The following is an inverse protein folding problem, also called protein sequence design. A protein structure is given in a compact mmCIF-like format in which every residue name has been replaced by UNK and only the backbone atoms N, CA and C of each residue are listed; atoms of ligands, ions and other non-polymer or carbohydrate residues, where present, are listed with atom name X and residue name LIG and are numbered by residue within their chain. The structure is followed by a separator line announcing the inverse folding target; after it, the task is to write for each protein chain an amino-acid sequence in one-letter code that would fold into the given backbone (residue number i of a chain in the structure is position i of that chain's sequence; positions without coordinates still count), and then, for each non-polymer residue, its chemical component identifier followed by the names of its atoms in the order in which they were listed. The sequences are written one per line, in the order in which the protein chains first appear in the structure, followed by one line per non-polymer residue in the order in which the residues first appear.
data_IF_354774656850
#
_entry.id   IF_354774656850
#
_cell.length_a   1.000
_cell.length_b   1.000
_cell.length_c   1.000
_cell.angle_alpha   90.00
_cell.angle_beta   90.00
_cell.angle_gamma   90.00
#
_symmetry.space_group_name_H-M   'P 1'
#
loop_
_entity.id
_entity.type
_entity.pdbx_description
1 polymer ?
#
# COMPACT_ATOMS: atom_id res chain seq x y z
N UNK A 1 25.16 -16.28 -2.80
CA UNK A 1 25.21 -14.59 -2.69
C UNK A 1 24.36 -14.30 -3.68
N UNK A 2 23.29 -13.61 -2.99
CA UNK A 2 22.34 -12.85 -4.68
C UNK A 2 22.65 -11.63 -4.58
N UNK A 3 23.87 -11.14 -5.18
CA UNK A 3 24.07 -9.61 -6.02
C UNK A 3 22.50 -8.69 -6.41
N UNK A 4 22.31 -8.03 -5.89
CA UNK A 4 20.77 -6.97 -6.34
C UNK A 4 21.40 -6.75 -7.67
N UNK A 5 21.46 -6.97 -8.62
CA UNK A 5 21.55 -6.15 -9.87
C UNK A 5 20.77 -5.00 -9.70
N UNK A 6 21.36 -3.92 -10.27
CA UNK A 6 20.36 -2.56 -10.38
C UNK A 6 19.41 -2.33 -11.44
N UNK A 7 18.23 -1.99 -11.77
CA UNK A 7 17.61 -1.62 -12.83
C UNK A 7 18.39 -0.83 -13.83
N UNK A 8 19.65 -0.02 -13.80
CA UNK A 8 20.30 0.69 -14.93
C UNK A 8 20.65 -0.81 -15.27
N UNK A 9 21.68 -1.20 -14.76
CA UNK A 9 22.88 -2.27 -14.79
C UNK A 9 22.01 -3.54 -15.83
N UNK A 10 20.33 -3.93 -15.72
CA UNK A 10 19.81 -4.35 -15.86
C UNK A 10 19.35 -4.07 -17.46
N UNK A 11 18.90 -2.81 -17.36
CA UNK A 11 18.48 -1.83 -18.54
C UNK A 11 19.45 -1.61 -19.52
N UNK A 12 21.33 -1.93 -19.17
CA UNK A 12 22.02 -2.04 -20.20
C UNK A 12 22.49 -3.21 -20.86
N UNK A 13 22.24 -4.45 -19.74
CA UNK A 13 22.53 -5.39 -20.19
C UNK A 13 21.93 -5.99 -20.99
N UNK A 14 20.06 -6.18 -20.49
CA UNK A 14 18.91 -6.86 -21.15
C UNK A 14 17.96 -6.02 -21.31
N UNK A 15 18.21 -5.16 -22.30
CA UNK A 15 17.61 -3.69 -22.76
C UNK A 15 16.01 -4.63 -23.14
N UNK A 16 15.89 -5.87 -23.77
CA UNK A 16 14.27 -6.04 -24.43
C UNK A 16 13.63 -6.72 -22.71
N UNK A 17 14.02 -7.19 -21.87
CA UNK A 17 13.40 -7.20 -20.52
C UNK A 17 13.21 -6.40 -19.43
N UNK A 18 14.34 -5.15 -19.56
CA UNK A 18 14.10 -3.98 -19.04
C UNK A 18 12.73 -3.18 -19.63
N UNK A 19 13.10 -2.78 -20.85
CA UNK A 19 11.40 -2.27 -21.71
C UNK A 19 10.37 -3.21 -21.49
N UNK A 20 10.12 -4.12 -21.37
CA UNK A 20 8.87 -5.34 -20.93
C UNK A 20 8.36 -4.83 -19.17
N UNK A 21 9.45 -4.92 -19.02
CA UNK A 21 9.44 -4.89 -17.40
C UNK A 21 8.76 -3.13 -16.75
N UNK A 22 9.56 -1.94 -17.29
CA UNK A 22 9.25 -0.59 -17.85
C UNK A 22 7.59 -0.25 -18.23
N UNK A 23 7.10 -0.95 -19.35
CA UNK A 23 5.71 -0.70 -19.68
C UNK A 23 5.18 -1.94 -19.03
N UNK A 24 5.25 -2.44 -17.84
CA UNK A 24 4.22 -3.34 -16.93
C UNK A 24 4.13 -2.82 -16.04
N UNK A 25 5.14 -1.86 -14.99
CA UNK A 25 5.42 -1.47 -14.18
C UNK A 25 4.30 -0.03 -13.80
N UNK A 26 3.62 -0.13 -12.93
CA UNK A 26 2.61 1.02 -11.95
C UNK A 26 3.46 2.47 -11.72
N UNK A 27 4.39 1.64 -11.59
CA UNK A 27 5.10 2.64 -10.69
C UNK A 27 6.87 3.02 -11.55
N UNK A 28 7.43 4.00 -11.35
CA UNK A 28 8.41 4.10 -11.81
C UNK A 28 9.51 3.45 -11.40
N UNK A 29 10.24 2.59 -12.55
CA UNK A 29 11.48 1.72 -12.43
C UNK A 29 12.68 2.48 -11.87
N UNK A 30 12.74 3.78 -12.42
CA UNK A 30 13.94 4.80 -12.49
C UNK A 30 13.97 5.78 -11.87
N UNK A 31 13.43 5.90 -10.30
CA UNK A 31 13.30 6.59 -9.39
C UNK A 31 12.27 6.19 -8.09
N UNK A 32 12.93 5.95 -6.99
CA UNK A 32 12.35 5.33 -5.43
C UNK A 32 11.10 6.61 -5.73
N UNK A 33 9.98 4.99 -5.57
CA UNK A 33 8.62 6.01 -5.30
C UNK A 33 7.95 7.24 -4.03
N UNK A 34 7.40 7.52 -4.28
CA UNK A 34 6.98 8.14 -3.08
C UNK A 34 6.20 7.20 -2.19
N UNK A 35 5.35 7.59 -0.60
CA UNK A 35 4.09 7.43 -0.21
C UNK A 35 2.93 7.51 -0.98
N UNK A 36 3.27 9.20 -1.20
CA UNK A 36 1.93 8.66 -2.42
C UNK A 36 1.94 8.14 -3.39
N UNK A 37 3.01 7.76 -4.14
CA UNK A 37 2.72 7.44 -5.44
C UNK A 37 2.19 6.16 -5.33
N UNK A 38 2.61 5.39 -4.14
CA UNK A 38 2.14 4.04 -3.51
C UNK A 38 1.10 4.03 -3.48
N UNK A 39 0.49 4.70 -2.68
CA UNK A 39 -0.99 4.76 -2.13
C UNK A 39 -2.06 5.05 -3.28
N UNK A 40 -1.81 6.33 -4.12
CA UNK A 40 -2.36 6.59 -5.07
C UNK A 40 -2.33 4.88 -6.44
N UNK A 41 -1.35 4.17 -6.92
CA UNK A 41 -1.56 3.25 -6.94
C UNK A 41 -2.69 2.02 -6.45
N UNK A 42 -2.25 2.22 -5.50
CA UNK A 42 -3.18 1.07 -4.41
C UNK A 42 -4.81 1.04 -4.59
N UNK A 43 -4.79 3.08 -4.67
CA UNK A 43 -6.32 3.19 -4.75
C UNK A 43 -6.73 3.27 -5.96
N UNK A 44 -5.92 3.55 -7.38
CA UNK A 44 -6.22 3.29 -8.70
C UNK A 44 -6.53 1.70 -8.76
N UNK A 45 -5.47 1.08 -8.06
CA UNK A 45 -6.09 -0.79 -8.30
C UNK A 45 -7.56 -1.13 -7.15
N UNK A 46 -7.45 -0.61 -6.28
CA UNK A 46 -8.74 -1.00 -5.45
C UNK A 46 -10.20 -0.35 -6.70
N UNK A 47 -10.33 0.47 -7.08
CA UNK A 47 -11.16 1.27 -7.58
C UNK A 47 -11.50 0.26 -8.86
N UNK A 48 -10.15 0.20 -9.66
CA UNK A 48 -10.20 -0.26 -11.08
C UNK A 48 -10.89 -2.01 -11.10
N UNK A 49 -10.41 -3.00 -9.85
CA UNK A 49 -10.59 -4.25 -9.20
C UNK A 49 -12.54 -4.00 -9.37
N UNK A 50 -12.70 -2.83 -8.48
CA UNK A 50 -14.39 -2.89 -8.35
C UNK A 50 -15.14 -2.84 -9.56
N UNK A 51 -14.50 -1.66 -9.99
CA UNK A 51 -15.32 -1.79 -11.52
C UNK A 51 -15.20 -3.14 -12.84
N UNK A 52 -14.47 -4.12 -12.58
CA UNK A 52 -14.37 -5.31 -12.99
C UNK A 52 -14.90 -6.29 -12.52
N UNK A 53 -16.04 -6.40 -11.25
CA UNK A 53 -16.43 -7.01 -10.48
C UNK A 53 -15.81 -7.59 -9.48
N UNK A 54 -14.08 -7.35 -9.33
CA UNK A 54 -13.79 -8.21 -8.39
C UNK A 54 -13.41 -7.19 -7.42
N UNK A 55 -13.30 -7.48 -5.99
CA UNK A 55 -13.33 -6.64 -4.95
C UNK A 55 -11.68 -6.75 -4.66
N UNK A 56 -11.20 -5.27 -4.08
CA UNK A 56 -9.89 -5.29 -3.40
C UNK A 56 -9.96 -6.47 -2.09
N UNK A 57 -8.88 -6.89 -1.45
CA UNK A 57 -8.89 -7.42 -0.13
C UNK A 57 -9.20 -5.99 0.95
N UNK A 58 -9.61 -6.21 2.37
CA UNK A 58 -9.76 -5.60 3.29
C UNK A 58 -8.52 -5.06 3.51
N UNK A 59 -7.58 -5.81 3.77
CA UNK A 59 -6.11 -5.44 4.41
C UNK A 59 -5.50 -3.96 3.24
N UNK A 60 -5.69 -3.90 1.89
CA UNK A 60 -5.37 -3.39 0.50
C UNK A 60 -5.95 -1.56 0.89
N UNK A 61 -6.91 -2.04 1.38
CA UNK A 61 -7.91 -0.68 2.14
C UNK A 61 -7.25 -0.28 2.87
N UNK A 62 -7.33 -0.96 3.94
CA UNK A 62 -7.15 -0.39 5.09
C UNK A 62 -4.86 -0.07 4.97
N UNK A 63 -4.03 -0.53 4.72
CA UNK A 63 -3.37 -0.02 4.41
C UNK A 63 -2.90 1.17 3.37
N UNK A 64 -4.07 1.80 2.61
CA UNK A 64 -4.34 2.75 1.82
C UNK A 64 -4.55 4.07 2.78
N UNK A 65 -5.11 3.83 4.23
CA UNK A 65 -5.15 4.32 4.93
C UNK A 65 -4.04 4.56 6.09
N UNK A 66 -3.89 3.43 6.78
CA UNK A 66 -2.62 3.44 8.00
C UNK A 66 -1.18 3.79 7.00
N UNK A 67 -0.65 3.58 6.07
CA UNK A 67 0.56 3.89 5.56
C UNK A 67 0.26 5.49 5.05
N UNK A 68 -0.86 6.01 4.61
CA UNK A 68 -0.66 7.64 4.61
C UNK A 68 -0.54 8.15 6.11
N UNK A 69 -1.66 7.75 6.73
CA UNK A 69 -1.64 8.35 8.61
C UNK A 69 0.03 7.90 8.85
N UNK A 70 0.63 6.79 8.72
CA UNK A 70 1.90 6.67 9.51
C UNK A 70 2.61 7.92 8.63
N UNK A 71 3.19 8.07 6.87
CA UNK A 71 3.52 9.08 6.76
C UNK A 71 3.36 10.09 7.00
N UNK A 72 2.21 10.87 7.87
CA UNK A 72 2.06 12.40 8.51
C UNK A 72 0.93 12.79 7.04
N UNK A 73 0.23 12.23 5.94
CA UNK A 73 -0.24 13.15 5.20
C UNK A 73 -1.71 13.00 5.26
N UNK A 74 -2.24 13.55 5.99
CA UNK A 74 -3.49 13.69 6.46
C UNK A 74 -4.45 13.70 5.40
N UNK A 75 -4.66 14.63 4.43
CA UNK A 75 -5.78 14.41 3.10
C UNK A 75 -5.38 13.36 2.79
N UNK A 76 -4.22 12.44 2.43
CA UNK A 76 -4.45 11.39 1.64
C UNK A 76 -5.12 10.18 2.78
N UNK A 77 -4.96 10.22 4.10
CA UNK A 77 -5.37 9.45 4.82
C UNK A 77 -7.10 9.65 4.97
N UNK A 78 -7.00 10.50 4.69
CA UNK A 78 -8.61 11.12 4.71
C UNK A 78 -9.14 10.56 3.42
N UNK A 79 -8.94 10.91 1.88
CA UNK A 79 -9.18 10.18 0.64
C UNK A 79 -9.56 8.50 1.25
N UNK A 80 -8.84 7.95 1.95
CA UNK A 80 -8.67 6.05 1.97
C UNK A 80 -9.66 6.20 2.96
N UNK A 81 -10.24 6.75 4.07
CA UNK A 81 -10.88 6.59 4.48
C UNK A 81 -12.42 6.67 3.84
N UNK A 82 -12.11 7.69 3.12
CA UNK A 82 -13.71 8.19 2.63
C UNK A 82 -13.53 6.91 1.52
N UNK A 83 -12.58 6.27 0.69
CA UNK A 83 -12.43 5.41 0.00
C UNK A 83 -13.35 3.74 0.55
N UNK A 84 -12.72 3.62 1.93
CA UNK A 84 -13.26 2.30 2.43
C UNK A 84 -15.08 2.86 3.06
N UNK A 85 -15.24 4.16 3.76
CA UNK A 85 -16.76 4.02 3.43
C UNK A 85 -17.52 3.58 2.46
N UNK A 86 -16.94 3.73 1.19
CA UNK A 86 -17.89 3.72 -0.22
C UNK A 86 -17.80 2.17 -0.60
N UNK A 87 -16.57 1.50 -0.44
CA UNK A 87 -16.22 0.26 -0.36
C UNK A 87 -17.19 -0.88 0.62
N UNK A 88 -16.93 -0.51 2.10
CA UNK A 88 -17.12 -1.43 3.11
C UNK A 88 -19.08 -1.64 2.88
N UNK A 89 -19.47 -1.16 2.17
CA UNK A 89 -21.62 -1.18 1.85
C UNK A 89 -21.33 -1.98 1.15
N UNK A 90 -20.63 -2.83 0.33
CA UNK A 90 -20.57 -3.10 -0.89
C UNK A 90 -19.92 -4.20 -1.08
N UNK A 91 -18.92 -4.63 -0.25
CA UNK A 91 -18.21 -5.81 0.23
C UNK A 91 -19.30 -7.13 0.16
N UNK A 92 -18.36 -7.99 -0.49
CA UNK A 92 -18.67 -9.51 -0.49
C UNK A 92 -19.01 -10.03 1.11
N UNK A 93 -19.71 -10.39 1.34
CA UNK A 93 -19.77 -11.27 2.84
C UNK A 93 -19.14 -12.20 3.43
N UNK A 94 -18.48 -13.20 1.87
CA UNK A 94 -17.85 -14.24 1.59
C UNK A 94 -15.88 -14.09 2.03
N UNK A 95 -15.97 -12.52 1.84
CA UNK A 95 -14.75 -12.04 1.49
C UNK A 95 -14.13 -11.26 2.88
N UNK A 96 -15.10 -11.00 3.32
CA UNK A 96 -15.06 -10.50 4.71
C UNK A 96 -13.85 -11.37 5.49
N UNK A 97 -13.06 -10.89 6.70
CA UNK A 97 -12.41 -11.49 7.63
C UNK A 97 -13.55 -12.22 8.49
N UNK A 98 -12.84 -13.55 8.93
CA UNK A 98 -13.52 -14.45 10.18
C UNK A 98 -14.05 -13.12 11.09
N UNK A 99 -12.88 -12.56 11.54
CA UNK A 99 -13.09 -11.55 12.57
C UNK A 99 -14.01 -10.37 12.43
N UNK A 100 -14.24 -10.51 11.22
CA UNK A 100 -15.42 -9.22 10.93
C UNK A 100 -16.80 -8.53 11.73
N UNK A 101 -16.91 -8.14 12.78
CA UNK A 101 -17.69 -7.71 13.68
C UNK A 101 -18.63 -6.73 13.00
N UNK A 102 -19.00 -5.35 11.93
CA UNK A 102 -19.51 -5.14 11.59
C UNK A 102 -18.64 -4.09 11.06
N UNK A 103 -19.66 -3.41 9.90
CA UNK A 103 -18.87 -2.44 9.01
C UNK A 103 -18.41 -0.67 10.21
N UNK A 104 -19.46 -0.58 10.99
CA UNK A 104 -19.30 0.66 11.97
C UNK A 104 -18.14 0.35 12.53
N UNK A 105 -17.84 -1.02 13.23
CA UNK A 105 -17.00 -0.93 13.99
C UNK A 105 -15.42 -1.30 13.69
N UNK A 106 -15.41 -1.44 12.17
CA UNK A 106 -14.58 -1.64 11.42
C UNK A 106 -14.00 -0.44 10.77
N UNK A 107 -14.97 0.47 10.56
CA UNK A 107 -15.05 2.02 10.44
C UNK A 107 -14.23 2.67 11.24
N UNK A 108 -14.81 2.99 12.37
CA UNK A 108 -14.43 3.41 14.01
C UNK A 108 -12.94 3.21 14.24
N UNK A 109 -12.47 1.83 14.44
CA UNK A 109 -11.07 1.22 14.51
C UNK A 109 -10.18 1.72 13.40
N UNK A 110 -10.60 1.79 12.34
CA UNK A 110 -9.62 2.11 11.06
C UNK A 110 -9.41 3.59 11.28
N UNK A 111 -10.49 4.67 11.42
CA UNK A 111 -10.16 5.62 12.11
C UNK A 111 -9.54 6.14 13.33
N UNK A 112 -9.26 5.37 14.41
CA UNK A 112 -8.82 5.37 15.63
C UNK A 112 -7.79 4.80 15.23
N UNK A 113 -7.20 4.16 14.44
CA UNK A 113 -5.85 3.57 13.99
C UNK A 113 -4.93 4.95 13.94
N UNK A 114 -5.86 5.23 12.47
CA UNK A 114 -5.41 6.29 11.43
C UNK A 114 -4.54 7.63 12.52
N UNK A 115 -5.75 8.07 13.38
CA UNK A 115 -5.56 9.25 13.77
C UNK A 115 -4.35 9.20 15.16
N UNK A 116 -3.62 7.76 15.16
CA UNK A 116 -2.59 7.35 16.21
C UNK A 116 -1.28 7.36 15.75
N UNK A 117 -0.93 7.97 14.69
CA UNK A 117 -0.05 8.22 13.90
C UNK A 117 1.69 7.58 15.00
N UNK A 118 1.68 8.11 16.70
CA UNK A 118 2.76 7.23 17.35
C UNK A 118 3.05 6.34 17.53
N UNK A 119 1.92 5.31 17.03
CA UNK A 119 1.56 4.33 17.63
C UNK A 119 2.15 3.42 15.88
N UNK A 120 1.71 3.45 15.05
CA UNK A 120 1.84 3.47 13.73
C UNK A 120 3.59 3.51 13.34
N UNK A 121 3.57 5.07 13.58
CA UNK A 121 5.34 4.82 13.76
C UNK A 121 6.72 4.16 14.31
N UNK A 122 5.75 3.78 15.68
CA UNK A 122 6.57 2.61 16.51
C UNK A 122 6.47 0.84 15.71
N UNK A 123 5.50 1.02 15.21
CA UNK A 123 4.86 -0.20 14.50
C UNK A 123 5.88 -0.40 12.91
N UNK A 124 6.44 0.89 12.10
CA UNK A 124 7.28 0.61 11.46
C UNK A 124 8.67 0.48 12.13
N UNK A 125 8.57 1.53 12.90
CA UNK A 125 10.23 1.55 13.50
C UNK A 125 10.80 0.21 13.84
N UNK A 126 9.48 -0.87 14.43
CA UNK A 126 9.77 -2.69 15.38
C UNK A 126 9.82 -3.24 14.08
N UNK A 127 9.21 -3.13 12.86
CA UNK A 127 9.53 -3.54 11.52
C UNK A 127 10.90 -3.45 11.00
N UNK A 128 11.52 -2.43 10.92
CA UNK A 128 12.31 -2.08 10.58
C UNK A 128 13.47 -2.22 10.84
N UNK A 129 13.68 -2.75 12.36
CA UNK A 129 14.51 -3.28 13.21
C UNK A 129 14.52 -4.48 13.26
N UNK A 130 13.12 -5.12 13.21
CA UNK A 130 12.97 -6.71 13.11
C UNK A 130 13.93 -7.33 12.04
N UNK A 131 13.09 -6.54 10.96
CA UNK A 131 13.68 -7.15 9.61
C UNK A 131 15.36 -6.26 9.19
N UNK A 132 15.75 -5.94 10.24
CA UNK A 132 17.46 -5.28 9.77
C UNK A 132 17.52 -4.19 8.14
N UNK A 133 16.28 -3.68 7.83
CA UNK A 133 16.03 -3.07 6.68
C UNK A 133 16.72 -1.65 6.82
N UNK A 134 17.41 -1.33 7.81
CA UNK A 134 18.52 0.14 8.35
C UNK A 134 19.56 -0.37 7.14
N UNK A 135 19.96 -1.73 6.99
CA UNK A 135 21.10 -2.06 6.08
C UNK A 135 20.82 -2.14 4.56
N UNK A 136 19.56 -1.58 4.04
CA UNK A 136 19.15 -1.56 2.92
C UNK A 136 19.27 -0.50 2.23
N UNK A 137 19.39 0.98 3.13
CA UNK A 137 19.93 2.46 2.48
C UNK A 137 21.80 2.12 2.59
N UNK A 138 22.58 1.68 2.22
CA UNK A 138 23.78 1.72 2.56
C UNK A 138 24.72 0.70 1.26
N UNK A 139 23.70 0.36 0.53
CA UNK A 139 23.82 -0.24 -1.06
C UNK A 139 23.89 0.30 -2.13
#
# INVERSE_FOLDING_TARGET
MQEAIRFTDHAEDYLGAARRLAEQARLSLGAPPTVRDVVAELHAFAVAHHDMGSWPAVGEVEDSVLISSASGDKDLAEEGLQLARELVRKWPKHRLPLSWVSEEVWITSLSEKAANVEDLCATVESQVRFHKLAKVRQS
#
